data_IF_180215196587
#
_entry.id   IF_180215196587
#
_cell.length_a   1.000
_cell.length_b   1.000
_cell.length_c   1.000
_cell.angle_alpha   90.00
_cell.angle_beta   90.00
_cell.angle_gamma   90.00
#
_symmetry.space_group_name_H-M   'P 1'
#
loop_
_entity.id
_entity.type
_entity.pdbx_description
1 polymer ?
#
# COMPACT_ATOMS: atom_id res chain seq x y z
N UNK A 1 -7.84 21.65 -38.12
CA UNK A 1 -7.00 20.35 -37.47
C UNK A 1 -5.55 21.27 -36.68
N UNK A 2 -5.39 22.48 -37.00
CA UNK A 2 -4.23 23.30 -35.78
C UNK A 2 -4.43 22.99 -34.42
N UNK A 3 -5.71 23.47 -34.16
CA UNK A 3 -6.46 23.86 -32.94
C UNK A 3 -6.42 22.68 -32.26
N UNK A 4 -6.54 21.20 -32.38
CA UNK A 4 -6.02 19.99 -32.00
C UNK A 4 -4.92 19.40 -31.90
N UNK A 5 -4.07 19.93 -32.68
CA UNK A 5 -2.62 19.26 -32.52
C UNK A 5 -1.96 19.99 -31.48
N UNK A 6 -2.26 21.62 -31.53
CA UNK A 6 -1.61 22.45 -30.79
C UNK A 6 -1.92 22.09 -29.08
N UNK A 7 -3.46 21.94 -28.82
CA UNK A 7 -3.91 20.88 -27.41
C UNK A 7 -3.55 19.81 -27.38
N UNK A 8 -3.64 19.13 -27.88
CA UNK A 8 -2.91 17.16 -27.87
C UNK A 8 -1.15 18.00 -27.53
N UNK A 9 -0.67 18.71 -28.00
CA UNK A 9 1.06 18.52 -27.72
C UNK A 9 0.68 19.71 -26.14
N UNK A 10 0.41 20.23 -26.01
CA UNK A 10 0.18 20.91 -24.80
C UNK A 10 0.11 20.06 -23.55
N UNK A 11 -1.10 18.90 -23.63
CA UNK A 11 -1.05 17.88 -22.60
C UNK A 11 0.09 16.88 -22.55
N UNK A 12 0.67 16.61 -23.79
CA UNK A 12 2.48 15.76 -23.77
C UNK A 12 3.61 16.64 -23.14
N UNK A 13 3.30 18.18 -23.27
CA UNK A 13 4.50 18.92 -23.10
C UNK A 13 4.27 19.05 -21.54
N UNK A 14 3.33 19.01 -20.70
CA UNK A 14 2.83 19.47 -19.77
C UNK A 14 3.10 17.92 -18.96
N UNK A 15 2.82 16.38 -19.20
CA UNK A 15 3.38 15.03 -19.22
C UNK A 15 4.95 14.57 -19.03
N UNK A 16 4.99 15.50 -20.31
CA UNK A 16 6.56 15.14 -20.58
C UNK A 16 7.25 16.04 -19.55
N UNK A 17 6.76 17.20 -19.45
CA UNK A 17 7.87 18.45 -18.55
C UNK A 17 7.58 17.84 -16.70
N UNK A 18 6.32 17.29 -16.43
CA UNK A 18 6.88 17.31 -14.88
C UNK A 18 7.59 15.93 -14.71
N UNK A 19 7.46 14.71 -15.75
CA UNK A 19 8.63 13.26 -15.70
C UNK A 19 9.74 13.98 -15.33
N UNK A 20 10.41 15.30 -16.64
CA UNK A 20 11.67 15.67 -16.82
C UNK A 20 11.77 16.45 -15.10
N UNK A 21 10.99 17.10 -14.78
CA UNK A 21 11.51 18.02 -13.05
C UNK A 21 11.84 16.86 -12.54
N UNK A 22 10.59 16.05 -12.36
CA UNK A 22 11.14 15.10 -11.41
C UNK A 22 12.46 14.44 -11.37
N UNK A 23 12.97 13.84 -12.25
CA UNK A 23 13.96 13.63 -12.95
C UNK A 23 15.17 14.56 -12.18
N UNK A 24 15.13 15.56 -12.62
CA UNK A 24 16.33 16.82 -11.84
C UNK A 24 16.26 16.43 -10.57
N UNK A 25 15.12 16.85 -10.27
CA UNK A 25 14.76 16.72 -8.56
C UNK A 25 15.30 15.31 -7.79
N UNK A 26 14.73 14.07 -8.41
CA UNK A 26 15.62 13.36 -7.69
C UNK A 26 17.26 13.35 -8.12
N UNK A 27 17.34 13.71 -9.24
CA UNK A 27 19.73 13.45 -9.25
C UNK A 27 20.24 14.72 -8.11
N UNK A 28 18.80 16.13 -7.83
CA UNK A 28 19.38 16.63 -6.70
C UNK A 28 19.22 16.43 -5.27
N UNK A 29 18.40 15.29 -5.15
CA UNK A 29 18.22 14.52 -3.81
C UNK A 29 19.39 13.95 -3.82
N UNK A 30 19.59 13.07 -4.46
CA UNK A 30 20.78 12.30 -4.26
C UNK A 30 22.06 13.09 -4.24
N UNK A 31 22.43 14.13 -5.05
CA UNK A 31 23.32 15.11 -4.96
C UNK A 31 23.48 15.09 -3.37
N UNK A 32 22.47 16.00 -2.84
CA UNK A 32 22.73 15.96 -1.87
C UNK A 32 22.71 15.22 -0.60
N UNK A 33 22.02 14.05 -1.08
CA UNK A 33 22.32 12.72 0.20
C UNK A 33 23.90 12.57 -0.15
N UNK A 34 24.67 12.46 -1.10
CA UNK A 34 26.57 12.55 -1.24
C UNK A 34 27.19 13.42 -0.46
N UNK A 35 26.31 14.84 0.48
CA UNK A 35 26.99 15.64 1.44
C UNK A 35 26.58 14.95 2.91
N UNK A 36 25.00 14.25 2.89
CA UNK A 36 25.34 13.33 4.31
C UNK A 36 26.64 12.85 4.66
N UNK A 37 27.16 12.26 4.02
CA UNK A 37 28.29 10.70 4.28
C UNK A 37 29.48 11.98 5.57
N UNK A 38 29.36 13.41 5.13
CA UNK A 38 30.44 14.32 5.66
C UNK A 38 29.82 14.25 7.63
N UNK A 39 28.35 14.83 7.31
CA UNK A 39 28.00 14.62 8.49
C UNK A 39 27.54 13.95 9.32
N UNK A 40 27.75 12.40 8.61
CA UNK A 40 27.19 11.57 9.10
C UNK A 40 28.61 10.79 10.24
N UNK A 41 29.84 11.18 9.36
CA UNK A 41 30.77 10.89 10.29
C UNK A 41 31.00 12.07 11.78
N UNK A 42 30.34 12.79 11.59
CA UNK A 42 30.58 13.90 12.59
C UNK A 42 29.05 13.49 13.65
N UNK A 43 28.01 12.66 13.33
CA UNK A 43 26.79 11.96 14.08
C UNK A 43 27.04 10.58 13.84
N UNK A 44 28.38 10.13 13.90
CA UNK A 44 28.76 8.18 13.85
C UNK A 44 29.00 8.50 15.34
N UNK A 45 29.52 9.72 16.27
CA UNK A 45 29.84 9.60 18.11
C UNK A 45 28.14 9.41 18.94
N UNK A 46 26.92 9.74 17.92
CA UNK A 46 26.13 9.82 18.55
C UNK A 46 25.13 8.07 17.95
N UNK A 47 25.50 7.29 18.48
CA UNK A 47 25.01 5.50 18.38
C UNK A 47 23.55 5.14 17.88
N UNK A 48 22.73 6.02 17.83
CA UNK A 48 21.53 5.84 17.94
C UNK A 48 20.04 5.59 16.82
N UNK A 49 20.63 5.63 15.38
CA UNK A 49 20.10 5.44 14.58
C UNK A 49 19.84 4.05 13.76
N UNK A 50 19.88 2.99 14.75
CA UNK A 50 19.78 1.56 14.24
C UNK A 50 18.32 1.21 15.40
N UNK A 51 17.53 1.70 15.89
CA UNK A 51 16.38 1.76 16.44
C UNK A 51 15.40 2.24 15.60
N UNK A 52 15.67 3.21 14.63
CA UNK A 52 14.32 3.96 14.26
C UNK A 52 13.86 3.48 13.13
N UNK A 53 14.90 2.32 12.40
CA UNK A 53 14.23 1.36 11.11
C UNK A 53 13.34 0.37 11.43
N UNK A 54 13.75 -0.25 12.90
CA UNK A 54 12.79 -1.65 13.79
C UNK A 54 11.74 -0.68 14.12
N UNK A 55 11.46 0.38 14.47
CA UNK A 55 10.02 0.93 15.15
C UNK A 55 9.22 1.41 13.96
N UNK A 56 10.05 2.17 12.90
CA UNK A 56 9.31 2.34 11.95
C UNK A 56 8.38 1.31 10.68
N UNK A 57 9.09 0.02 10.99
CA UNK A 57 8.23 -0.77 10.48
C UNK A 57 7.19 -1.60 11.23
N UNK A 58 7.60 -1.64 12.82
CA UNK A 58 6.69 -1.78 13.73
C UNK A 58 5.27 -0.99 13.47
N UNK A 59 4.97 0.30 13.33
CA UNK A 59 4.74 1.15 13.35
C UNK A 59 3.94 1.17 11.79
N UNK A 60 4.17 1.00 10.73
CA UNK A 60 3.75 0.99 9.08
C UNK A 60 3.24 -0.41 9.50
N UNK A 61 3.19 -1.58 9.88
CA UNK A 61 2.57 -3.06 10.00
C UNK A 61 1.23 -3.00 10.96
N UNK A 62 1.70 -2.31 12.23
CA UNK A 62 0.29 -1.85 13.31
C UNK A 62 -0.51 -0.80 12.57
N UNK A 63 -0.19 0.22 11.82
CA UNK A 63 -1.17 1.08 11.10
C UNK A 63 -1.73 0.06 9.93
N UNK A 64 -0.98 -0.39 8.66
CA UNK A 64 -1.80 -1.63 8.07
C UNK A 64 -2.59 -2.10 8.72
N UNK A 65 -2.49 -3.12 9.80
CA UNK A 65 -3.32 -3.92 10.78
C UNK A 65 -4.39 -3.52 10.88
N UNK A 66 -4.58 -1.79 11.32
CA UNK A 66 -5.38 -1.01 11.94
C UNK A 66 -6.64 -0.48 10.73
N UNK A 67 -5.97 -0.36 9.80
CA UNK A 67 -6.63 0.19 8.81
C UNK A 67 -7.39 -1.17 7.71
N UNK A 68 -7.03 -2.14 7.63
CA UNK A 68 -7.79 -3.80 7.33
C UNK A 68 -8.66 -3.70 8.21
N UNK A 69 -8.35 -3.73 10.11
CA UNK A 69 -9.50 -3.82 10.37
C UNK A 69 -10.03 -3.05 10.49
N UNK A 70 -10.37 -1.59 10.17
CA UNK A 70 -11.33 -0.80 9.84
C UNK A 70 -12.13 -1.06 8.80
N UNK A 71 -11.53 -1.25 7.63
CA UNK A 71 -12.55 -1.99 6.65
C UNK A 71 -13.29 -3.38 6.67
N UNK A 72 -12.94 -3.84 7.66
CA UNK A 72 -13.60 -5.21 7.51
C UNK A 72 -15.22 -4.41 8.37
N UNK A 73 -15.28 -3.36 9.30
CA UNK A 73 -16.32 -3.17 9.84
C UNK A 73 -17.45 -2.88 9.29
N UNK A 74 -17.41 -2.17 7.99
CA UNK A 74 -18.62 -2.58 6.63
C UNK A 74 -18.71 -3.80 6.57
N UNK A 75 -18.27 -5.04 6.82
CA UNK A 75 -18.68 -6.03 5.86
C UNK A 75 -18.92 -7.12 7.21
N UNK A 76 -19.23 -6.59 8.14
CA UNK A 76 -19.44 -7.37 9.77
C UNK A 76 -20.99 -8.23 9.15
N UNK A 77 -22.06 -8.07 8.40
CA UNK A 77 -22.79 -8.97 8.10
C UNK A 77 -22.15 -9.97 7.27
N UNK A 78 -21.44 -10.00 6.56
CA UNK A 78 -20.86 -10.68 4.60
C UNK A 78 -19.92 -11.64 5.85
N UNK A 79 -18.96 -11.36 6.46
CA UNK A 79 -17.92 -12.22 7.72
C UNK A 79 -19.26 -13.13 8.33
N UNK A 80 -20.42 -12.60 9.02
CA UNK A 80 -21.38 -13.37 9.27
C UNK A 80 -21.64 -14.46 8.52
N UNK A 81 -22.14 -14.29 7.47
CA UNK A 81 -23.01 -15.29 6.48
C UNK A 81 -22.06 -16.34 5.99
N UNK A 82 -20.57 -15.85 5.75
CA UNK A 82 -19.62 -16.45 5.86
C UNK A 82 -19.54 -17.60 6.32
N UNK A 83 -18.93 -17.05 7.80
CA UNK A 83 -18.89 -18.16 8.75
C UNK A 83 -20.07 -19.31 9.36
N UNK A 84 -21.02 -18.69 9.16
CA UNK A 84 -22.40 -19.46 9.78
C UNK A 84 -22.50 -20.68 8.08
N UNK A 85 -22.29 -19.72 6.89
CA UNK A 85 -21.86 -21.24 5.97
C UNK A 85 -21.12 -22.19 5.86
N UNK A 86 -19.75 -21.71 6.28
CA UNK A 86 -18.55 -22.19 6.51
C UNK A 86 -18.79 -23.44 7.32
N UNK A 87 -19.43 -23.24 8.75
CA UNK A 87 -19.29 -24.19 10.02
C UNK A 87 -20.67 -24.83 9.55
N UNK A 88 -21.76 -24.58 8.62
CA UNK A 88 -22.70 -25.33 8.36
C UNK A 88 -22.30 -26.54 7.12
N UNK A 89 -21.36 -26.11 6.34
CA UNK A 89 -20.70 -26.91 5.18
C UNK A 89 -19.76 -27.63 6.32
N UNK A 90 -18.90 -27.51 6.89
CA UNK A 90 -17.55 -28.43 7.82
C UNK A 90 -18.28 -29.10 9.29
N UNK A 91 -19.50 -28.82 9.28
CA UNK A 91 -19.85 -29.21 10.53
C UNK A 91 -19.10 -28.81 11.68
N UNK A 92 -19.00 -30.04 12.94
CA UNK A 92 -18.27 -29.41 14.45
C UNK A 92 -16.86 -29.79 13.90
N UNK A 93 -16.14 -29.83 12.92
CA UNK A 93 -15.15 -30.28 12.70
C UNK A 93 -13.95 -28.44 12.41
N UNK A 94 -14.74 -27.78 12.35
CA UNK A 94 -14.24 -26.17 12.16
C UNK A 94 -13.46 -25.24 14.06
N UNK A 95 -12.50 -25.46 14.37
CA UNK A 95 -12.44 -24.90 15.40
C UNK A 95 -12.52 -23.54 15.30
N UNK A 96 -13.66 -23.15 16.38
CA UNK A 96 -13.42 -21.70 16.41
C UNK A 96 -12.61 -20.42 16.40
N UNK A 97 -12.00 -20.69 16.91
CA UNK A 97 -10.66 -20.25 16.96
C UNK A 97 -9.49 -20.37 15.60
N UNK A 98 -9.81 -21.04 14.50
CA UNK A 98 -9.27 -21.64 13.31
C UNK A 98 -9.42 -20.73 12.46
N UNK A 99 -10.75 -20.14 12.19
CA UNK A 99 -10.81 -19.23 10.71
C UNK A 99 -11.18 -17.86 10.94
N UNK A 100 -10.19 -17.31 10.80
CA UNK A 100 -10.11 -15.67 10.11
C UNK A 100 -10.29 -15.41 9.39
N UNK A 101 -11.31 -14.27 8.81
CA UNK A 101 -11.55 -13.49 7.80
C UNK A 101 -10.40 -12.22 7.80
N UNK A 102 -9.13 -12.21 6.90
CA UNK A 102 -8.67 -10.96 6.89
C UNK A 102 -9.21 -9.73 6.05
N UNK A 103 -9.29 -10.25 4.44
CA UNK A 103 -9.68 -9.30 3.57
C UNK A 103 -10.66 -9.98 2.61
N UNK A 104 -11.99 -9.35 2.55
CA UNK A 104 -12.84 -9.62 1.39
C UNK A 104 -13.04 -8.58 0.43
N UNK A 105 -12.92 -9.28 -0.89
CA UNK A 105 -12.58 -8.87 -2.18
C UNK A 105 -13.58 -9.47 -3.57
N UNK A 106 -14.31 -8.39 -4.33
CA UNK A 106 -15.36 -8.50 -5.31
C UNK A 106 -14.89 -9.13 -6.43
N UNK A 107 -14.54 -10.17 -6.65
CA UNK A 107 -13.92 -10.67 -8.08
C UNK A 107 -14.77 -10.61 -9.10
N UNK A 108 -14.15 -9.67 -10.03
CA UNK A 108 -14.53 -9.59 -11.38
C UNK A 108 -15.10 -10.30 -12.11
N UNK A 109 -14.56 -11.44 -12.19
CA UNK A 109 -14.72 -12.54 -13.11
C UNK A 109 -15.46 -13.44 -12.28
N UNK A 110 -17.08 -13.38 -12.76
CA UNK A 110 -18.11 -14.40 -11.95
C UNK A 110 -18.13 -15.81 -13.34
N UNK A 111 -17.01 -16.34 -13.09
CA UNK A 111 -16.62 -17.86 -14.27
C UNK A 111 -17.61 -18.47 -13.10
N UNK A 112 -17.81 -18.65 -11.64
CA UNK A 112 -19.00 -19.59 -11.11
C UNK A 112 -20.19 -19.50 -11.34
N UNK A 113 -21.11 -18.67 -11.83
CA UNK A 113 -22.31 -18.22 -12.39
C UNK A 113 -22.59 -19.06 -13.08
N UNK A 114 -22.17 -20.05 -14.01
CA UNK A 114 -22.17 -20.37 -15.14
C UNK A 114 -22.16 -21.81 -15.33
N UNK A 115 -22.08 -22.39 -14.03
CA UNK A 115 -22.09 -23.94 -13.89
C UNK A 115 -23.17 -24.46 -13.68
#
# INVERSE_FOLDING_TARGET
MGEILTKGLLDTAFGMGIVFVLLIFLAIIIWALKFIPMLVDSFKKKEETNTAVRQAVDTTISQIEASEQENLIGDAQLVAVITAAIMASMGDNVPADGFVVRSIKKANKATWIRA
#
